data_IF_609398500514
#
_entry.id   IF_609398500514
#
_cell.length_a   1.000
_cell.length_b   1.000
_cell.length_c   1.000
_cell.angle_alpha   90.00
_cell.angle_beta   90.00
_cell.angle_gamma   90.00
#
_symmetry.space_group_name_H-M   'P 1'
#
loop_
_entity.id
_entity.type
_entity.pdbx_description
1 polymer ?
#
# COMPACT_ATOMS: atom_id res chain seq x y z
N UNK A 1 -9.90 7.87 -8.35
CA UNK A 1 -9.17 8.51 -6.56
C UNK A 1 -9.25 10.20 -6.93
N UNK A 2 -9.67 10.56 -5.33
CA UNK A 2 -10.20 11.49 -5.58
C UNK A 2 -9.51 12.96 -5.35
N UNK A 3 -8.02 12.99 -5.18
CA UNK A 3 -7.01 14.22 -5.17
C UNK A 3 -6.47 14.89 -6.56
N UNK A 4 -5.66 15.16 -6.09
CA UNK A 4 -4.76 15.41 -7.73
C UNK A 4 -3.30 14.23 -8.14
N UNK A 5 -2.86 13.88 -8.93
CA UNK A 5 -1.93 12.78 -9.59
C UNK A 5 -1.22 13.81 -10.28
N UNK A 6 0.28 14.35 -9.72
CA UNK A 6 0.81 15.45 -10.43
C UNK A 6 2.36 14.37 -10.81
N UNK A 7 2.44 14.16 -11.79
CA UNK A 7 3.52 14.01 -12.31
C UNK A 7 4.48 15.13 -13.42
N UNK A 8 5.64 15.44 -12.74
CA UNK A 8 6.49 16.20 -13.87
C UNK A 8 7.05 15.98 -15.02
N UNK A 9 7.04 16.86 -15.37
CA UNK A 9 7.98 16.67 -17.31
C UNK A 9 8.87 16.30 -16.88
N UNK A 10 10.10 16.63 -16.01
CA UNK A 10 11.56 16.62 -15.57
C UNK A 10 11.80 16.06 -14.33
N UNK A 11 12.77 15.50 -14.01
CA UNK A 11 13.27 15.13 -13.10
C UNK A 11 13.87 16.92 -11.70
N UNK A 12 13.67 17.65 -12.96
CA UNK A 12 14.52 18.65 -11.95
C UNK A 12 12.79 19.11 -11.34
N UNK A 13 11.73 19.50 -12.34
CA UNK A 13 10.94 19.36 -11.89
C UNK A 13 10.46 19.21 -10.30
N UNK A 14 10.51 17.63 -10.45
CA UNK A 14 10.11 16.69 -9.57
C UNK A 14 10.62 16.59 -8.47
N UNK A 15 12.37 17.21 -8.63
CA UNK A 15 13.15 17.48 -7.12
C UNK A 15 12.64 18.61 -6.57
N UNK A 16 12.83 19.85 -7.36
CA UNK A 16 12.88 21.40 -6.76
C UNK A 16 11.03 21.29 -5.96
N UNK A 17 10.12 20.46 -6.51
CA UNK A 17 8.83 21.18 -6.02
C UNK A 17 8.81 19.94 -4.44
N UNK A 18 9.54 19.16 -4.56
CA UNK A 18 9.59 17.76 -3.31
C UNK A 18 10.61 18.38 -2.37
N UNK A 19 12.00 19.56 -2.66
CA UNK A 19 12.60 20.07 -1.73
C UNK A 19 12.29 21.70 -0.99
N UNK A 20 11.16 21.95 -1.90
CA UNK A 20 10.32 22.81 -1.28
C UNK A 20 9.47 22.86 -0.64
N UNK A 21 8.41 21.44 -0.77
CA UNK A 21 7.55 20.74 0.24
C UNK A 21 8.22 20.38 1.67
N UNK A 22 9.83 19.61 1.32
CA UNK A 22 10.69 19.59 2.90
C UNK A 22 10.64 20.83 3.32
N UNK A 23 11.08 21.70 2.52
CA UNK A 23 11.23 23.08 3.59
C UNK A 23 10.28 24.01 3.98
N UNK A 24 8.75 23.61 3.43
CA UNK A 24 7.74 23.79 4.10
C UNK A 24 7.41 24.28 5.78
N UNK A 25 7.38 25.32 6.44
CA UNK A 25 6.83 25.51 7.46
C UNK A 25 5.61 25.93 7.45
N UNK A 26 4.52 25.47 8.39
CA UNK A 26 3.01 25.32 8.47
C UNK A 26 2.71 26.62 9.28
N UNK A 27 1.78 27.00 9.11
CA UNK A 27 1.17 27.96 9.69
C UNK A 27 -0.18 28.34 10.01
N UNK A 28 -0.92 29.09 10.35
CA UNK A 28 -2.05 28.87 10.92
C UNK A 28 -3.23 28.92 10.08
N UNK A 29 -3.11 29.54 8.95
CA UNK A 29 -3.73 29.51 7.67
C UNK A 29 -3.45 28.57 6.96
N UNK A 30 -2.01 27.67 6.35
CA UNK A 30 -1.68 27.11 5.38
C UNK A 30 -0.78 25.67 6.34
N UNK A 31 -1.41 24.81 6.77
CA UNK A 31 -1.03 23.50 7.27
C UNK A 31 -0.13 22.34 5.56
N UNK A 32 0.38 21.92 5.89
CA UNK A 32 0.83 21.02 4.95
C UNK A 32 1.79 19.65 6.05
N UNK A 33 0.56 18.55 5.36
CA UNK A 33 1.01 17.03 5.49
C UNK A 33 1.92 16.81 4.57
N UNK A 34 3.45 16.75 4.76
CA UNK A 34 4.58 15.86 3.85
C UNK A 34 4.58 14.18 4.11
N UNK A 35 3.92 13.29 3.06
CA UNK A 35 4.66 12.36 3.18
C UNK A 35 5.08 11.25 2.22
N UNK A 36 6.17 10.71 2.24
CA UNK A 36 6.97 10.18 1.66
C UNK A 36 6.86 8.71 1.52
N UNK A 37 6.55 7.53 0.87
CA UNK A 37 6.36 6.25 0.42
C UNK A 37 7.21 5.53 -0.14
N UNK A 38 7.28 4.61 0.43
CA UNK A 38 8.32 3.39 -0.52
C UNK A 38 8.10 1.60 -0.35
N UNK A 39 7.51 1.14 -1.48
CA UNK A 39 7.94 -0.34 -1.23
C UNK A 39 8.51 -1.40 -1.87
N UNK A 40 9.12 -2.11 -0.95
CA UNK A 40 10.60 -3.13 -1.33
C UNK A 40 9.92 -4.47 -1.49
N UNK A 41 10.41 -4.66 -2.34
CA UNK A 41 9.82 -6.57 -2.75
C UNK A 41 11.11 -7.17 -3.47
N UNK A 42 10.92 -8.35 -3.30
CA UNK A 42 12.02 -9.62 -3.52
C UNK A 42 11.17 -10.91 -4.44
N UNK A 43 11.44 -11.13 -5.52
CA UNK A 43 10.98 -12.09 -6.05
C UNK A 43 10.88 -13.58 -5.62
N UNK A 44 11.74 -14.26 -5.26
CA UNK A 44 12.27 -15.19 -4.31
C UNK A 44 12.07 -15.84 -3.52
N UNK A 45 11.32 -15.22 -2.70
CA UNK A 45 10.06 -15.47 -1.56
C UNK A 45 8.65 -14.46 -1.31
N UNK A 46 8.46 -14.05 -2.37
CA UNK A 46 7.46 -13.17 -2.59
C UNK A 46 7.02 -12.42 -1.14
N UNK A 47 8.35 -11.85 0.03
CA UNK A 47 8.70 -10.79 1.10
C UNK A 47 8.64 -9.47 0.62
N UNK A 48 7.65 -8.51 0.77
CA UNK A 48 7.44 -6.88 0.40
C UNK A 48 7.63 -6.78 1.83
N UNK A 49 7.82 -5.35 1.67
CA UNK A 49 7.53 -4.40 2.61
C UNK A 49 7.56 -3.15 2.07
N UNK A 50 6.31 -2.33 3.02
CA UNK A 50 6.15 -0.98 2.81
C UNK A 50 6.38 0.09 4.10
N UNK A 51 7.00 0.91 3.75
CA UNK A 51 6.84 2.02 4.74
C UNK A 51 6.52 4.03 4.23
N UNK A 52 6.06 4.46 5.27
CA UNK A 52 5.51 6.11 5.22
C UNK A 52 6.55 6.87 6.02
N UNK A 53 6.76 7.40 5.63
CA UNK A 53 7.94 8.98 6.48
C UNK A 53 7.30 10.26 6.54
N UNK A 54 6.67 10.84 7.69
CA UNK A 54 5.62 12.33 7.24
C UNK A 54 5.62 13.04 8.64
N UNK A 55 6.03 14.36 8.20
CA UNK A 55 5.74 15.30 9.20
C UNK A 55 5.25 14.98 10.11
N UNK A 56 5.11 15.56 11.62
CA UNK A 56 3.56 15.77 12.20
C UNK A 56 3.05 17.39 12.28
N UNK A 57 1.84 17.10 11.72
CA UNK A 57 1.18 18.38 11.65
C UNK A 57 1.07 19.08 13.51
N UNK A 58 2.13 19.55 13.63
CA UNK A 58 2.04 20.11 14.94
C UNK A 58 1.46 20.97 15.40
N UNK A 59 1.17 21.40 16.68
CA UNK A 59 0.43 22.49 17.16
C UNK A 59 1.77 23.51 16.85
N UNK A 60 0.25 24.83 15.98
CA UNK A 60 1.19 25.65 15.07
C UNK A 60 2.22 26.98 15.62
N UNK A 61 2.67 26.59 16.71
CA UNK A 61 3.32 27.34 17.58
C UNK A 61 4.73 27.18 17.83
N UNK A 62 5.08 26.30 17.71
CA UNK A 62 6.25 25.46 17.87
C UNK A 62 6.98 25.38 16.86
N UNK A 63 7.68 26.30 16.33
CA UNK A 63 8.69 26.58 14.83
C UNK A 63 9.78 25.14 15.04
N UNK A 64 10.29 24.41 16.21
CA UNK A 64 11.17 24.12 16.65
C UNK A 64 11.00 22.37 16.25
N UNK A 65 11.66 22.26 15.17
CA UNK A 65 12.08 20.97 14.71
C UNK A 65 10.66 20.16 14.23
N UNK A 66 10.52 19.96 13.14
CA UNK A 66 9.21 19.37 12.98
C UNK A 66 9.80 17.58 12.59
N UNK A 67 9.43 17.19 13.89
CA UNK A 67 10.24 15.61 13.84
C UNK A 67 9.99 14.47 12.80
N UNK A 68 10.03 14.03 11.95
CA UNK A 68 9.48 13.30 10.70
C UNK A 68 9.69 11.78 11.48
N UNK A 69 7.94 11.28 11.62
CA UNK A 69 7.88 9.80 12.03
C UNK A 69 8.56 9.29 10.84
N UNK A 70 8.90 7.64 10.95
CA UNK A 70 8.64 6.88 9.91
C UNK A 70 8.35 5.74 10.67
N UNK A 71 7.48 4.88 9.73
CA UNK A 71 6.70 3.51 9.96
C UNK A 71 7.06 3.03 8.63
N UNK A 72 7.11 1.57 9.21
CA UNK A 72 6.70 0.20 8.32
C UNK A 72 6.03 -0.92 8.60
N UNK A 73 5.36 -1.19 7.30
CA UNK A 73 4.53 -3.08 7.74
C UNK A 73 5.26 -3.90 6.59
N UNK A 74 4.97 -4.72 7.01
CA UNK A 74 5.44 -6.39 6.57
C UNK A 74 3.74 -6.26 5.19
N UNK A 75 4.90 -6.18 4.04
CA UNK A 75 3.48 -6.55 2.80
C UNK A 75 3.35 -7.91 2.03
N UNK A 76 2.80 -9.08 2.78
CA UNK A 76 2.70 -10.46 2.07
C UNK A 76 1.67 -10.74 2.53
N UNK A 77 1.37 -11.84 1.26
CA UNK A 77 1.74 -12.32 0.23
C UNK A 77 1.78 -10.89 -1.32
N UNK A 78 2.84 -10.34 -1.27
CA UNK A 78 3.05 -9.89 -2.59
C UNK A 78 3.59 -9.99 -3.99
N UNK A 79 2.49 -10.09 -4.52
CA UNK A 79 3.51 -10.89 -6.35
C UNK A 79 3.95 -9.74 -7.00
N UNK A 80 4.33 -8.55 -6.72
CA UNK A 80 5.09 -7.87 -7.72
C UNK A 80 5.69 -6.31 -7.28
N UNK A 81 6.68 -5.77 -7.15
CA UNK A 81 6.75 -4.22 -6.88
C UNK A 81 6.02 -3.55 -6.94
N UNK A 82 5.37 -3.40 -8.23
CA UNK A 82 3.77 -2.43 -8.35
C UNK A 82 3.16 -2.40 -7.24
N UNK A 83 2.86 -3.81 -6.83
CA UNK A 83 1.81 -4.01 -5.61
C UNK A 83 2.20 -3.69 -4.34
N UNK A 84 3.48 -3.87 -4.00
CA UNK A 84 4.16 -3.56 -2.82
C UNK A 84 4.06 -1.70 -2.75
N UNK A 85 4.68 -1.29 -4.09
CA UNK A 85 4.17 0.45 -3.91
C UNK A 85 3.16 1.00 -4.04
N UNK A 86 1.80 -0.09 -4.17
CA UNK A 86 0.27 0.45 -4.51
C UNK A 86 -0.05 0.45 -2.76
N UNK A 87 0.34 -0.84 -2.52
CA UNK A 87 0.06 -0.79 -0.57
C UNK A 87 0.64 0.62 0.22
N UNK A 88 1.70 0.92 -0.53
CA UNK A 88 2.50 1.95 0.28
C UNK A 88 1.67 3.14 -0.36
N UNK A 89 1.44 3.27 -1.34
CA UNK A 89 0.60 4.18 -1.46
C UNK A 89 -0.92 4.82 -0.68
N UNK A 90 -0.85 3.38 -0.70
CA UNK A 90 -2.48 3.48 -0.01
C UNK A 90 -2.49 3.17 1.46
N UNK A 91 -1.53 2.64 2.20
CA UNK A 91 -1.03 3.23 3.90
C UNK A 91 -0.80 4.77 3.51
N UNK A 92 -0.33 5.12 2.84
CA UNK A 92 0.37 6.74 3.16
C UNK A 92 -1.23 7.72 2.92
N UNK A 93 -2.39 6.79 2.59
CA UNK A 93 -3.81 7.85 2.44
C UNK A 93 -3.98 7.77 4.59
N UNK A 94 -3.87 6.02 4.60
CA UNK A 94 -4.51 5.77 5.81
C UNK A 94 -3.59 6.30 6.94
N UNK A 95 -2.57 6.80 6.87
CA UNK A 95 -1.76 7.27 7.95
C UNK A 95 -2.15 9.28 7.74
N UNK A 96 -2.31 9.48 6.46
CA UNK A 96 -2.65 10.55 6.30
C UNK A 96 -4.13 11.24 7.41
N UNK A 97 -5.36 10.29 6.90
CA UNK A 97 -6.52 10.20 7.59
C UNK A 97 -6.17 10.36 9.50
N UNK A 98 -5.30 9.14 10.17
CA UNK A 98 -4.88 9.40 11.27
C UNK A 98 -4.72 10.66 11.95
N UNK A 99 -3.24 11.16 10.78
CA UNK A 99 -3.18 12.60 11.31
C UNK A 99 -3.60 13.41 11.27
N UNK A 100 -4.99 13.44 10.62
CA UNK A 100 -5.66 14.43 10.92
C UNK A 100 -7.02 14.54 11.69
N UNK A 101 -7.02 13.50 11.63
CA UNK A 101 -7.88 13.05 13.17
C UNK A 101 -7.32 13.77 14.17
N UNK A 102 -6.06 13.42 14.57
CA UNK A 102 -5.37 13.81 15.46
C UNK A 102 -5.06 15.61 16.09
N UNK A 103 -4.95 15.90 14.18
CA UNK A 103 -5.45 17.46 14.22
C UNK A 103 -6.30 18.24 14.58
N UNK A 104 -7.88 17.46 14.33
CA UNK A 104 -8.93 17.55 14.52
C UNK A 104 -9.03 17.87 16.05
N UNK A 105 -8.69 16.64 17.08
CA UNK A 105 -8.50 17.08 18.32
C UNK A 105 -7.97 17.83 19.12
N UNK A 106 -6.97 19.08 18.47
CA UNK A 106 -6.01 19.73 18.83
C UNK A 106 -6.53 21.53 18.06
N UNK A 107 -7.35 21.42 17.30
CA UNK A 107 -6.71 22.89 16.46
C UNK A 107 -8.39 23.43 16.56
N UNK A 108 -9.22 23.01 16.32
CA UNK A 108 -10.46 23.97 16.72
C UNK A 108 -11.23 23.94 17.27
N UNK A 109 -10.12 25.19 17.72
CA UNK A 109 -10.55 26.46 18.91
C UNK A 109 -10.60 27.85 18.72
N UNK A 110 -9.97 27.93 17.01
CA UNK A 110 -9.88 29.28 16.53
C UNK A 110 -9.43 29.72 15.70
N UNK A 111 -10.35 30.48 14.48
CA UNK A 111 -9.99 30.91 13.32
C UNK A 111 -10.57 30.14 12.12
N UNK A 112 -11.74 31.08 11.63
CA UNK A 112 -11.73 30.46 9.63
C UNK A 112 -10.94 30.65 9.10
N UNK A 113 -10.63 29.57 8.08
CA UNK A 113 -10.18 29.99 6.28
C UNK A 113 -9.22 29.20 6.56
N UNK A 114 -8.72 28.21 7.39
CA UNK A 114 -7.65 26.90 7.50
C UNK A 114 -7.26 26.33 6.14
N UNK A 115 -6.09 26.07 5.10
CA UNK A 115 -5.87 24.98 4.31
C UNK A 115 -5.12 24.56 4.55
N UNK A 116 -5.49 22.86 4.63
CA UNK A 116 -4.48 21.88 4.84
C UNK A 116 -4.10 21.07 3.69
N UNK A 117 -3.11 21.26 3.31
CA UNK A 117 -2.33 20.49 2.33
C UNK A 117 -1.88 19.05 2.37
N UNK A 118 -2.32 17.99 1.72
CA UNK A 118 -1.32 16.62 2.33
C UNK A 118 -1.07 15.98 1.05
N UNK A 119 0.03 15.79 0.99
CA UNK A 119 1.17 15.83 -0.13
C UNK A 119 1.90 14.43 0.06
N UNK A 120 1.47 13.57 -0.72
CA UNK A 120 2.46 11.72 -1.00
C UNK A 120 3.28 12.43 -1.97
N UNK A 121 4.46 11.93 -1.56
CA UNK A 121 5.48 11.20 -2.81
C UNK A 121 5.89 9.71 -2.90
N UNK A 122 5.82 9.62 -4.20
CA UNK A 122 6.49 8.18 -4.44
C UNK A 122 7.28 7.98 -5.45
N UNK A 123 8.26 7.27 -5.50
CA UNK A 123 9.16 7.30 -6.75
C UNK A 123 8.59 6.23 -8.03
N UNK A 124 7.21 5.52 -7.70
CA UNK A 124 6.81 5.10 -8.89
C UNK A 124 6.02 5.27 -9.59
N UNK A 125 6.70 6.35 -10.51
CA UNK A 125 5.53 6.60 -11.70
C UNK A 125 4.59 5.86 -12.51
N UNK A 126 4.80 4.35 -12.82
CA UNK A 126 3.74 3.70 -12.64
C UNK A 126 2.42 3.34 -11.98
N UNK A 127 3.08 3.63 -11.24
CA UNK A 127 1.31 3.38 -10.11
C UNK A 127 0.75 4.66 -10.15
N UNK A 128 1.45 5.83 -10.13
CA UNK A 128 0.91 7.01 -10.39
C UNK A 128 0.32 7.18 -11.37
N UNK A 129 0.53 6.60 -12.38
CA UNK A 129 -0.14 7.36 -13.61
C UNK A 129 -1.12 6.33 -14.06
N UNK A 130 -1.52 4.83 -13.34
CA UNK A 130 -2.56 3.79 -13.18
C UNK A 130 -3.23 4.47 -12.19
N UNK A 131 -3.12 5.30 -11.01
CA UNK A 131 -3.91 6.21 -10.31
C UNK A 131 -4.47 7.47 -10.80
N UNK A 132 -3.56 7.43 -11.57
CA UNK A 132 -4.28 9.30 -12.75
C UNK A 132 -5.09 8.54 -13.76
N UNK A 133 -5.30 7.86 -14.42
CA UNK A 133 -5.68 7.16 -15.61
C UNK A 133 -7.25 6.00 -14.69
N UNK A 134 -6.65 6.23 -13.25
CA UNK A 134 -7.98 4.95 -13.09
C UNK A 134 -7.76 3.58 -13.86
N UNK A 135 -6.68 3.27 -14.37
CA UNK A 135 -6.34 2.00 -15.39
C UNK A 135 -5.17 1.21 -14.12
N UNK A 136 -5.37 0.23 -13.74
CA UNK A 136 -4.52 -0.54 -12.89
C UNK A 136 -4.11 -2.15 -13.81
N UNK A 137 -3.04 -2.59 -13.88
CA UNK A 137 -2.79 -3.46 -14.16
C UNK A 137 -2.76 -4.76 -13.33
N UNK A 138 -3.53 -6.20 -14.46
CA UNK A 138 -3.57 -7.11 -13.66
C UNK A 138 -2.95 -7.65 -11.93
N UNK A 139 -1.58 -7.36 -11.90
CA UNK A 139 -0.74 -8.07 -11.37
C UNK A 139 -0.94 -6.94 -9.43
N UNK A 140 -1.91 -5.65 -9.54
CA UNK A 140 -1.75 -4.86 -8.81
C UNK A 140 -2.87 -4.26 -8.43
N UNK A 141 -4.09 -4.88 -9.37
CA UNK A 141 -4.97 -4.19 -9.47
C UNK A 141 -6.16 -3.78 -8.07
N UNK A 142 -6.30 -4.65 -7.41
CA UNK A 142 -6.48 -4.82 -5.79
C UNK A 142 -5.90 -3.93 -5.23
N UNK A 143 -4.42 -3.51 -5.10
CA UNK A 143 -3.93 -2.62 -4.61
C UNK A 143 -4.24 -1.34 -5.00
N UNK A 144 -4.24 -1.31 -6.22
CA UNK A 144 -4.73 0.09 -6.76
C UNK A 144 -6.53 0.65 -6.64
N UNK A 145 -7.02 -0.26 -6.26
CA UNK A 145 -8.20 -0.19 -5.65
C UNK A 145 -8.43 0.18 -4.66
N UNK A 146 -7.41 -0.33 -3.59
CA UNK A 146 -6.91 0.26 -2.37
C UNK A 146 -6.73 1.45 -1.97
N UNK A 147 -5.67 2.42 -3.43
CA UNK A 147 -5.79 3.47 -3.08
C UNK A 147 -7.04 4.50 -3.50
N UNK A 148 -7.96 3.86 -4.55
CA UNK A 148 -9.00 4.47 -4.68
C UNK A 148 -10.13 4.56 -3.74
N UNK A 149 -10.15 3.49 -2.79
CA UNK A 149 -11.12 3.59 -2.05
C UNK A 149 -10.56 4.18 -0.46
N UNK A 150 -9.19 4.32 -0.23
CA UNK A 150 -8.66 4.88 0.84
C UNK A 150 -8.88 6.55 0.49
N UNK A 151 -8.76 7.00 -0.65
CA UNK A 151 -9.23 8.44 -1.11
C UNK A 151 -10.48 8.90 -0.74
N UNK A 152 -11.24 8.29 -1.01
CA UNK A 152 -12.44 8.40 -1.16
C UNK A 152 -12.88 8.08 0.66
N UNK A 153 -12.63 7.29 1.06
CA UNK A 153 -12.47 7.31 2.93
C UNK A 153 -12.31 8.52 2.93
N UNK A 154 -10.98 8.78 2.66
CA UNK A 154 -10.34 10.31 3.45
C UNK A 154 -11.63 11.26 3.02
N UNK A 155 -11.66 11.68 1.40
CA UNK A 155 -12.71 12.50 1.04
C UNK A 155 -14.37 12.87 2.19
N UNK A 156 -14.88 11.32 2.31
CA UNK A 156 -15.90 11.16 3.32
C UNK A 156 -15.87 11.57 4.16
N UNK A 157 -14.29 11.01 5.22
CA UNK A 157 -14.38 11.20 6.79
C UNK A 157 -13.97 13.07 7.00
N UNK A 158 -13.36 13.73 6.40
CA UNK A 158 -13.03 14.74 6.32
C UNK A 158 -14.00 15.88 5.35
N UNK A 159 -15.26 15.22 5.44
CA UNK A 159 -16.26 15.92 4.15
C UNK A 159 -17.17 17.09 5.09
N UNK A 160 -17.00 16.48 6.67
CA UNK A 160 -17.90 17.76 7.32
C UNK A 160 -16.73 18.56 7.88
N UNK A 161 -15.39 18.98 7.66
CA UNK A 161 -14.22 19.65 7.66
C UNK A 161 -14.42 20.34 6.35
N UNK A 162 -15.01 19.64 4.98
CA UNK A 162 -15.07 19.79 3.59
C UNK A 162 -16.45 21.06 3.36
N UNK A 163 -17.12 20.70 4.51
CA UNK A 163 -18.52 21.36 4.57
C UNK A 163 -18.62 22.77 5.52
N UNK A 164 -17.71 23.11 6.36
CA UNK A 164 -17.33 24.56 6.93
C UNK A 164 -16.88 25.32 5.63
N UNK A 165 -17.30 26.56 5.78
CA UNK A 165 -16.84 27.51 4.71
C UNK A 165 -15.21 27.70 4.77
N UNK A 166 -14.40 27.25 5.80
CA UNK A 166 -13.49 28.11 6.71
C UNK A 166 -12.20 26.55 6.91
N UNK A 167 -12.57 25.50 6.63
CA UNK A 167 -11.82 24.72 6.25
C UNK A 167 -11.63 23.62 4.61
N UNK A 168 -10.33 23.78 4.27
CA UNK A 168 -9.97 22.87 2.81
C UNK A 168 -8.89 22.05 3.20
N UNK A 169 -9.40 20.51 2.86
CA UNK A 169 -8.23 19.98 2.73
C UNK A 169 -7.86 18.74 1.65
N UNK A 170 -6.66 19.51 0.92
CA UNK A 170 -6.46 18.94 -0.32
C UNK A 170 -5.39 17.61 -0.64
N UNK A 171 -5.67 16.78 -1.03
CA UNK A 171 -5.14 15.77 -1.20
C UNK A 171 -4.46 15.88 -2.55
N UNK A 172 -3.24 15.69 -2.96
CA UNK A 172 -2.56 15.37 -3.69
C UNK A 172 -1.33 13.96 -3.74
N UNK A 173 -0.92 13.22 -4.57
CA UNK A 173 0.07 12.08 -5.05
C UNK A 173 1.19 12.94 -6.12
N UNK A 174 2.47 12.80 -5.47
CA UNK A 174 3.12 13.41 -6.68
C UNK A 174 4.76 12.36 -6.97
N UNK A 175 5.13 12.37 -7.70
CA UNK A 175 6.20 11.75 -8.59
C UNK A 175 7.49 12.35 -8.14
N UNK A 176 8.09 11.67 -7.29
CA UNK A 176 9.33 11.85 -7.21
C UNK A 176 10.51 11.33 -8.02
N UNK A 177 12.26 11.05 -8.52
CA UNK A 177 12.96 10.81 -9.07
C UNK A 177 13.40 9.32 -7.29
N UNK A 178 13.52 7.94 -7.71
CA UNK A 178 14.01 7.40 -7.14
C UNK A 178 14.97 7.32 -6.33
N UNK A 179 16.15 6.94 -5.40
CA UNK A 179 17.62 6.40 -4.99
C UNK A 179 17.96 8.39 -5.23
N UNK A 180 17.63 8.98 -5.36
CA UNK A 180 18.35 10.71 -4.96
C UNK A 180 18.34 11.11 -3.54
N UNK A 181 20.02 11.89 -3.44
CA UNK A 181 20.24 11.56 -2.19
C UNK A 181 19.79 12.94 -1.52
N UNK A 182 18.97 14.12 -2.90
CA UNK A 182 18.53 15.20 -1.94
C UNK A 182 17.59 14.92 -1.37
N UNK A 183 16.47 14.18 -1.58
CA UNK A 183 15.48 13.46 -1.13
C UNK A 183 15.16 12.63 0.24
N UNK A 184 15.76 13.48 1.20
CA UNK A 184 16.32 12.18 2.31
C UNK A 184 15.47 11.48 3.04
N UNK A 185 13.89 12.21 2.88
CA UNK A 185 12.77 11.36 3.65
C UNK A 185 12.28 10.40 2.99
N UNK A 186 12.56 10.54 1.72
CA UNK A 186 12.52 9.30 0.48
C UNK A 186 13.41 8.10 0.79
N UNK A 187 14.59 8.35 1.03
CA UNK A 187 15.36 7.62 1.18
C UNK A 187 15.59 6.97 2.62
N UNK A 188 14.89 7.70 3.50
CA UNK A 188 14.15 7.20 4.80
C UNK A 188 13.43 6.22 4.59
N UNK A 189 11.61 6.42 4.25
CA UNK A 189 10.77 5.47 3.73
C UNK A 189 11.77 4.22 2.69
N UNK A 190 12.62 4.29 1.56
CA UNK A 190 13.20 3.00 1.29
C UNK A 190 13.91 2.11 2.24
N UNK A 191 14.94 3.00 3.17
CA UNK A 191 15.23 2.29 4.17
C UNK A 191 14.57 1.42 5.02
N UNK A 192 13.60 1.91 5.40
CA UNK A 192 12.39 1.42 5.94
C UNK A 192 11.74 0.04 5.53
N UNK A 193 11.46 0.46 4.01
CA UNK A 193 10.81 -0.35 3.63
C UNK A 193 11.57 -1.77 3.22
N UNK A 194 12.90 -1.59 3.06
CA UNK A 194 14.09 -2.62 2.80
C UNK A 194 13.76 -3.55 4.27
N UNK A 195 14.30 -2.96 5.56
CA UNK A 195 14.58 -3.51 6.57
C UNK A 195 13.57 -4.18 6.87
N UNK A 196 11.95 -4.04 6.65
CA UNK A 196 11.00 -4.49 6.87
C UNK A 196 10.61 -6.07 6.27
N UNK A 197 10.73 -5.42 4.87
CA UNK A 197 10.94 -6.59 3.77
C UNK A 197 11.95 -7.77 3.85
N UNK A 198 13.10 -7.29 4.59
CA UNK A 198 13.82 -8.32 5.35
C UNK A 198 13.33 -9.06 6.57
N UNK A 199 12.75 -8.14 7.39
CA UNK A 199 12.19 -8.84 8.50
C UNK A 199 11.18 -10.00 8.61
N UNK A 200 10.81 -9.03 7.14
CA UNK A 200 9.17 -10.24 6.95
C UNK A 200 9.97 -11.82 6.43
N UNK A 201 10.43 -11.70 5.45
CA UNK A 201 11.41 -12.68 4.75
C UNK A 201 11.77 -13.87 6.10
N UNK A 202 12.31 -13.62 7.58
CA UNK A 202 13.07 -13.97 8.32
C UNK A 202 11.56 -14.54 9.16
N UNK A 203 10.56 -13.49 9.23
CA UNK A 203 9.37 -14.44 9.40
C UNK A 203 8.85 -15.10 8.69
N UNK A 204 8.52 -15.16 7.48
CA UNK A 204 8.10 -15.95 6.59
C UNK A 204 8.78 -17.70 6.31
N UNK A 205 9.90 -17.70 6.66
CA UNK A 205 11.27 -18.71 6.58
C UNK A 205 11.26 -19.75 8.28
N UNK A 206 10.75 -18.59 9.24
CA UNK A 206 10.53 -19.55 10.44
C UNK A 206 9.18 -19.97 10.15
N UNK A 207 7.79 -19.64 9.68
CA UNK A 207 6.95 -19.96 10.07
C UNK A 207 6.30 -21.07 8.64
N UNK A 208 7.57 -21.18 7.63
CA UNK A 208 7.46 -21.91 6.66
C UNK A 208 8.08 -23.17 7.59
N UNK A 209 8.90 -23.33 8.43
CA UNK A 209 10.13 -24.71 8.88
C UNK A 209 8.92 -25.39 9.96
N UNK A 210 8.23 -24.38 10.83
CA UNK A 210 7.20 -24.51 11.54
C UNK A 210 6.03 -25.61 11.16
N UNK A 211 5.86 -25.09 10.33
CA UNK A 211 4.87 -25.40 8.85
C UNK A 211 5.27 -27.05 8.97
N UNK A 212 6.71 -27.38 8.38
CA UNK A 212 6.91 -28.10 7.94
C UNK A 212 6.88 -29.15 8.96
N UNK A 213 7.65 -28.97 10.00
CA UNK A 213 7.66 -29.70 11.06
C UNK A 213 6.37 -30.34 11.98
N UNK A 214 5.05 -29.32 11.89
CA UNK A 214 3.67 -29.73 12.17
C UNK A 214 3.19 -30.93 11.85
N UNK A 215 3.29 -30.74 9.56
CA UNK A 215 2.93 -31.56 8.85
C UNK A 215 3.97 -32.88 8.96
N UNK A 216 4.91 -33.05 9.56
CA UNK A 216 6.28 -34.03 9.64
C UNK A 216 5.78 -34.85 11.18
N UNK A 217 4.69 -34.15 12.28
CA UNK A 217 4.74 -34.91 13.59
C UNK A 217 3.03 -35.24 13.00
N UNK A 218 2.23 -34.61 12.65
CA UNK A 218 0.71 -35.09 11.92
C UNK A 218 0.96 -36.64 11.49
N UNK A 219 1.84 -36.52 10.50
CA UNK A 219 1.95 -37.80 9.62
C UNK A 219 2.49 -39.01 10.47
N UNK A 220 3.21 -38.88 11.45
CA UNK A 220 3.86 -39.66 12.51
C UNK A 220 3.00 -40.13 13.39
N UNK A 221 2.28 -39.35 13.70
CA UNK A 221 0.70 -39.56 15.02
C UNK A 221 -0.29 -40.44 13.67
N UNK A 222 -0.65 -40.52 13.01
CA UNK A 222 -0.96 -40.87 11.79
C UNK A 222 -0.79 -42.32 11.25
N UNK A 223 0.82 -42.61 11.18
CA UNK A 223 0.85 -43.88 11.12
C UNK A 223 0.72 -44.79 12.35
N UNK A 224 0.67 -44.63 13.72
CA UNK A 224 0.77 -45.23 14.43
C UNK A 224 -0.54 -46.26 15.08
N UNK A 225 -1.51 -45.62 14.37
CA UNK A 225 -3.01 -46.47 14.29
C UNK A 225 -3.25 -47.60 13.60
N UNK A 226 -2.55 -48.67 12.40
CA UNK A 226 -2.66 -49.51 11.37
C UNK A 226 -2.51 -50.57 12.89
N UNK A 227 -3.42 -51.34 12.93
CA UNK A 227 -3.43 -52.86 12.86
C UNK A 227 -2.41 -53.75 11.98
N UNK A 228 -1.68 -53.94 13.15
CA UNK A 228 -0.48 -54.92 12.47
C UNK A 228 -1.32 -56.49 12.48
N UNK A 229 -1.98 -56.40 10.75
CA UNK A 229 -2.59 -58.08 10.52
C UNK A 229 -0.97 -58.47 10.38
N UNK A 230 -0.72 -59.38 11.31
CA UNK A 230 0.00 -60.74 10.74
C UNK A 230 -0.34 -61.61 10.18
N UNK A 231 0.27 -62.13 9.32
CA UNK A 231 -0.18 -63.37 7.90
C UNK A 231 1.53 -63.36 7.62
N UNK A 232 1.69 -65.27 8.01
CA UNK A 232 2.42 -65.82 7.59
C UNK A 232 2.13 -66.23 6.27
N UNK A 233 3.15 -66.94 4.98
CA UNK A 233 3.75 -67.73 4.23
C UNK A 233 3.97 -67.69 3.05
N UNK A 234 5.37 -67.76 2.93
CA UNK A 234 6.27 -68.28 2.04
C UNK A 234 6.10 -68.49 0.61
N UNK A 235 7.54 -68.71 -0.18
CA UNK A 235 7.88 -68.81 -1.86
C UNK A 235 7.59 -68.23 -2.48
N UNK A 236 8.01 -67.64 -3.48
CA UNK A 236 9.68 -68.32 -3.84
C UNK A 236 9.96 -67.42 -4.91
N UNK A 237 11.42 -67.60 -4.98
CA UNK A 237 12.94 -67.60 -5.80
C UNK A 237 12.53 -66.77 -7.11
N UNK A 238 13.38 -65.70 -7.40
CA UNK A 238 15.08 -65.46 -8.57
C UNK A 238 15.46 -64.79 -8.16
N UNK A 239 16.58 -64.91 -8.74
CA UNK A 239 17.75 -63.74 -8.97
C UNK A 239 17.99 -63.24 -9.97
N UNK A 240 18.83 -61.74 -9.80
CA UNK A 240 19.85 -61.40 -10.57
C UNK A 240 20.53 -60.13 -9.32
N UNK A 241 22.06 -60.22 -9.47
CA UNK A 241 22.92 -59.25 -8.92
C UNK A 241 23.55 -58.33 -10.22
N UNK A 242 23.00 -57.28 -10.53
CA UNK A 242 24.14 -56.55 -11.28
C UNK A 242 24.54 -55.19 -10.17
N UNK A 243 25.42 -55.23 -9.71
CA UNK A 243 26.57 -53.72 -8.90
C UNK A 243 26.94 -52.70 -10.24
N UNK A 244 26.28 -51.55 -9.74
CA UNK A 244 27.14 -50.44 -9.62
C UNK A 244 26.65 -49.48 -8.81
N UNK A 245 27.80 -48.92 -7.91
CA UNK A 245 27.39 -47.13 -7.23
C UNK A 245 28.91 -46.87 -7.70
N UNK A 246 29.21 -45.48 -7.77
CA UNK A 246 28.62 -44.12 -7.39
C UNK A 246 28.42 -43.32 -8.61
N UNK A 247 27.79 -41.87 -9.19
CA UNK A 247 28.22 -40.75 -9.44
C UNK A 247 26.84 -39.89 -9.05
N UNK A 248 26.35 -39.21 -9.20
CA UNK A 248 26.76 -37.79 -8.80
C UNK A 248 25.72 -36.99 -9.76
N UNK A 249 25.15 -36.51 -9.13
CA UNK A 249 24.50 -35.01 -9.65
C UNK A 249 22.78 -34.45 -8.90
N UNK A 250 23.07 -33.45 -7.83
CA UNK A 250 21.74 -33.09 -7.59
C UNK A 250 21.06 -32.34 -8.36
N UNK A 251 20.12 -32.86 -9.09
CA UNK A 251 19.14 -31.64 -9.81
C UNK A 251 17.33 -31.94 -8.74
N UNK A 252 17.63 -31.40 -7.92
CA UNK A 252 16.25 -31.16 -7.79
C UNK A 252 15.36 -30.39 -8.78
N UNK A 253 14.32 -31.26 -8.92
CA UNK A 253 12.86 -31.01 -9.86
C UNK A 253 12.60 -29.41 -8.93
N UNK A 254 11.92 -28.25 -10.15
CA UNK A 254 11.68 -27.07 -9.47
C UNK A 254 9.83 -27.62 -9.26
N UNK A 255 9.72 -27.53 -8.04
CA UNK A 255 8.46 -27.88 -7.49
C UNK A 255 7.66 -26.75 -8.38
N UNK A 256 6.64 -27.41 -9.25
CA UNK A 256 5.61 -27.16 -10.01
C UNK A 256 4.42 -26.72 -9.01
N UNK A 257 4.56 -25.09 -8.83
CA UNK A 257 2.99 -24.84 -8.67
C UNK A 257 2.08 -24.77 -9.26
N UNK A 258 0.99 -25.06 -9.08
CA UNK A 258 -0.25 -24.88 -10.25
C UNK A 258 -0.57 -23.92 -10.76
N UNK A 259 -0.70 -23.45 -11.73
CA UNK A 259 -0.82 -22.17 -12.42
C UNK A 259 -2.42 -21.53 -12.01
N UNK A 260 -3.02 -22.36 -11.81
CA UNK A 260 -4.63 -22.22 -11.66
C UNK A 260 -4.89 -21.41 -10.50
N UNK A 261 -5.81 -19.97 -11.20
CA UNK A 261 -6.23 -18.90 -10.36
C UNK A 261 -7.04 -19.31 -8.79
N UNK A 262 -7.52 -20.65 -9.62
CA UNK A 262 -8.14 -21.08 -8.17
C UNK A 262 -7.60 -21.42 -6.80
N UNK A 263 -6.48 -21.98 -6.87
CA UNK A 263 -5.34 -22.52 -6.15
C UNK A 263 -4.62 -21.77 -5.28
N UNK A 264 -4.91 -19.89 -5.66
CA UNK A 264 -4.62 -18.79 -5.05
C UNK A 264 -6.03 -18.09 -4.33
N UNK A 265 -6.62 -17.92 -4.80
CA UNK A 265 -8.23 -17.97 -3.93
C UNK A 265 -8.43 -19.01 -2.66
N UNK A 266 -8.15 -19.85 -2.87
CA UNK A 266 -8.64 -20.81 -1.77
C UNK A 266 -7.14 -20.06 -0.67
N UNK A 267 -5.47 -20.20 -1.25
CA UNK A 267 -5.04 -19.50 -0.43
C UNK A 267 -4.98 -18.65 0.65
N UNK A 268 -5.63 -17.10 0.00
CA UNK A 268 -6.04 -15.86 0.36
C UNK A 268 -7.40 -16.13 1.13
N UNK A 269 -8.38 -17.49 1.05
CA UNK A 269 -9.13 -17.38 1.63
C UNK A 269 -8.76 -17.76 3.20
N UNK A 270 -8.24 -19.23 3.27
CA UNK A 270 -7.16 -19.41 4.27
C UNK A 270 -6.52 -18.58 5.15
N UNK A 271 -6.11 -17.99 4.54
CA UNK A 271 -5.03 -16.97 5.29
C UNK A 271 -6.08 -15.84 5.74
N UNK A 272 -7.39 -15.02 5.14
CA UNK A 272 -7.98 -14.21 5.78
C UNK A 272 -8.81 -14.62 6.47
N UNK A 273 -9.18 -16.22 6.99
CA UNK A 273 -9.66 -16.67 7.88
C UNK A 273 -8.52 -17.13 9.50
N UNK A 274 -6.88 -16.98 9.04
CA UNK A 274 -6.32 -17.09 10.04
C UNK A 274 -5.70 -16.05 10.63
N UNK A 275 -6.44 -14.78 10.13
CA UNK A 275 -6.40 -13.56 10.31
C UNK A 275 -7.11 -12.79 10.74
N UNK A 276 -7.99 -13.19 11.73
CA UNK A 276 -9.47 -12.35 12.14
C UNK A 276 -8.97 -11.22 12.56
N UNK A 277 -9.48 -10.29 11.78
CA UNK A 277 -9.69 -8.70 12.06
C UNK A 277 -8.49 -8.09 11.16
N UNK A 278 -8.75 -7.44 10.04
CA UNK A 278 -8.29 -6.10 9.70
C UNK A 278 -8.85 -5.23 8.76
N UNK A 279 -9.56 -5.86 8.11
CA UNK A 279 -10.67 -5.10 7.00
C UNK A 279 -12.03 -5.51 6.75
N UNK A 280 -12.98 -5.63 7.53
CA UNK A 280 -14.49 -5.19 7.26
C UNK A 280 -15.15 -4.03 6.45
N UNK A 281 -15.88 -4.34 6.09
CA UNK A 281 -17.01 -3.58 5.23
C UNK A 281 -17.14 -3.04 4.10
N UNK A 282 -18.54 -3.19 3.65
CA UNK A 282 -19.04 -2.97 2.32
C UNK A 282 -19.87 -2.02 2.29
N UNK A 283 -19.95 -0.87 1.44
CA UNK A 283 -21.20 -0.21 0.72
C UNK A 283 -20.61 0.58 -0.17
N UNK A 284 -21.09 0.43 -1.60
CA UNK A 284 -20.72 0.93 -2.85
C UNK A 284 -22.05 2.23 -2.61
N UNK A 285 -21.45 3.60 -3.43
CA UNK A 285 -22.11 3.87 -4.12
C UNK A 285 -21.10 5.02 -5.53
N UNK A 286 -21.47 4.79 -6.63
CA UNK A 286 -22.15 5.05 -7.74
C UNK A 286 -21.84 6.71 -8.28
N UNK A 287 -21.36 6.95 -9.37
CA UNK A 287 -21.96 7.90 -10.40
C UNK A 287 -21.72 9.59 -9.36
N UNK A 288 -20.17 10.10 -9.89
CA UNK A 288 -19.96 11.94 -10.12
C UNK A 288 -19.38 12.05 -11.04
N UNK A 289 -19.60 12.65 -11.98
CA UNK A 289 -18.27 13.62 -12.81
C UNK A 289 -18.04 15.23 -12.56
N UNK A 290 -17.14 15.50 -12.61
CA UNK A 290 -16.63 16.89 -12.80
C UNK A 290 -14.96 17.30 -13.31
N UNK A 291 -14.74 18.59 -13.56
CA UNK A 291 -13.59 18.58 -14.25
C UNK A 291 -12.96 19.48 -13.34
N UNK A 292 -11.20 19.12 -14.02
CA UNK A 292 -10.36 20.21 -12.87
C UNK A 292 -9.81 21.07 -14.42
N UNK A 293 -9.90 21.73 -13.75
CA UNK A 293 -9.22 23.46 -14.56
C UNK A 293 -7.61 24.14 -14.21
N UNK A 294 -7.14 24.69 -14.27
CA UNK A 294 -5.88 25.21 -14.08
C UNK A 294 -6.59 27.12 -13.77
N UNK A 295 -5.88 27.03 -12.55
CA UNK A 295 -6.81 28.63 -12.13
C UNK A 295 -5.49 29.31 -12.37
N UNK A 296 -5.23 30.21 -13.17
CA UNK A 296 -3.96 30.86 -13.75
C UNK A 296 -3.68 32.15 -12.74
N UNK A 297 -4.80 32.92 -11.89
CA UNK A 297 -3.73 33.58 -11.40
C UNK A 297 -3.76 33.28 -9.86
N UNK A 298 -4.17 31.90 -9.14
CA UNK A 298 -3.87 31.11 -8.34
C UNK A 298 -2.57 30.18 -8.31
N UNK A 299 -2.41 30.08 -9.32
CA UNK A 299 -1.41 28.96 -9.71
C UNK A 299 -1.73 27.20 -9.14
N UNK A 300 -2.95 27.04 -8.63
CA UNK A 300 -3.50 25.81 -8.23
C UNK A 300 -4.63 25.14 -9.44
N UNK A 301 -5.00 24.11 -9.21
CA UNK A 301 -5.33 23.12 -9.98
C UNK A 301 -6.96 22.88 -8.89
N UNK A 302 -7.69 23.95 -9.67
CA UNK A 302 -9.21 24.00 -9.04
C UNK A 302 -9.91 23.20 -9.42
N UNK A 303 -11.27 22.22 -8.46
CA UNK A 303 -12.08 20.60 -9.23
C UNK A 303 -13.49 21.77 -8.98
N UNK A 304 -13.80 21.91 -10.47
CA UNK A 304 -15.23 22.38 -10.85
C UNK A 304 -16.38 21.27 -10.70
N UNK A 305 -17.31 21.70 -10.15
CA UNK A 305 -18.50 20.64 -10.24
C UNK A 305 -19.17 20.96 -11.48
N UNK A 306 -19.50 20.07 -12.32
CA UNK A 306 -20.49 20.62 -13.51
C UNK A 306 -21.84 20.21 -12.69
N UNK A 307 -22.27 21.48 -12.37
CA UNK A 307 -24.10 21.27 -11.71
C UNK A 307 -24.57 20.79 -12.95
N UNK A 308 -25.55 19.74 -12.44
CA UNK A 308 -26.56 19.24 -13.48
C UNK A 308 -27.31 20.09 -14.22
N UNK A 309 -27.60 21.18 -15.03
CA UNK A 309 -28.54 22.21 -15.31
C UNK A 309 -29.40 21.22 -16.42
N UNK A 310 -30.11 20.32 -15.60
CA UNK A 310 -30.92 19.42 -15.86
C UNK A 310 -31.77 20.98 -16.29
N UNK A 311 -31.69 20.99 -17.76
CA UNK A 311 -32.83 22.72 -18.30
C UNK A 311 -34.07 22.08 -17.37
N UNK A 312 -34.48 22.98 -16.53
CA UNK A 312 -36.29 23.17 -16.50
C UNK A 312 -36.33 24.76 -16.73
N UNK A 313 -36.77 25.10 -17.83
CA UNK A 313 -37.21 26.10 -18.65
C UNK A 313 -38.31 26.26 -18.01
N UNK A 314 -38.64 27.50 -17.15
CA UNK A 314 -40.22 27.31 -16.94
C UNK A 314 -40.23 28.79 -16.38
N UNK A 315 -40.46 29.75 -17.26
CA UNK A 315 -41.98 30.77 -16.93
C UNK A 315 -43.12 30.09 -16.16
N UNK A 316 -42.79 31.15 -14.90
CA UNK A 316 -43.53 31.41 -14.18
C UNK A 316 -43.56 32.61 -12.98
N UNK A 317 -44.22 33.81 -13.17
CA UNK A 317 -44.20 34.93 -12.40
C UNK A 317 -42.90 35.56 -11.95
#
# INVERSE_FOLDING_TARGET
>A
FCGAVVIPSTIEEARAFALKTMAFVSTTKELQLSMWCDGSYINLDESGGLAVVHNRLGKVLSCQGQEHIGRAWPATPTPSSAFTESLALAQAIVQAMGELEKLEENIFGGEHGATICVRIFSDCRGVLSATQKSKYGQGYREAGKLIVKKSEQLRLKFRTLFGRPDIVVDLSLHWVPGHDQALTHHQKADKLAKREKNRNKKRNKKLKKELEMKKDADKRDGEADKPSVADNQNECQMENEVSRRPDGNNEKAPIKYSEQPQDMEKQWQDFREANQDLFFWEAKPSRFQGNVRWDSPTYQWKWYWEVDDAGNGGDGV
#
